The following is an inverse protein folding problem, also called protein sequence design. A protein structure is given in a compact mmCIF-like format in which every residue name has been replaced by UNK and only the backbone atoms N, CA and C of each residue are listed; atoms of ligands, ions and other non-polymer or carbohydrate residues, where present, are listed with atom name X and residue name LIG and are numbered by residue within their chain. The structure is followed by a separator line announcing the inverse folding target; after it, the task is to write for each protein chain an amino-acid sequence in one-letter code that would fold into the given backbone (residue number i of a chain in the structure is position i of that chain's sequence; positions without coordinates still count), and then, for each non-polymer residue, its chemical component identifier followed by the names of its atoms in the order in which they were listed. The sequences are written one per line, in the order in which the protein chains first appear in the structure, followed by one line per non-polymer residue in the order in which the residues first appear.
data_IF_813990536971
#
_entry.id   IF_813990536971
#
_cell.length_a   1.000
_cell.length_b   1.000
_cell.length_c   1.000
_cell.angle_alpha   90.00
_cell.angle_beta   90.00
_cell.angle_gamma   90.00
#
_symmetry.space_group_name_H-M   'P 1'
#
loop_
_entity.id
_entity.type
_entity.pdbx_description
1 polymer ?
#
# COMPACT_ATOMS: atom_id res chain seq x y z
N UNK A 1 -14.53 16.36 -37.78
CA UNK A 1 -13.42 17.50 -37.88
C UNK A 1 -12.83 17.41 -39.40
N UNK A 2 -12.78 16.18 -39.91
CA UNK A 2 -12.26 15.96 -41.12
C UNK A 2 -12.89 16.01 -41.93
N UNK A 3 -14.55 16.19 -42.27
CA UNK A 3 -14.81 16.77 -43.45
C UNK A 3 -15.11 18.50 -43.83
N UNK A 4 -14.34 19.13 -43.16
CA UNK A 4 -14.35 20.52 -43.21
C UNK A 4 -12.69 21.17 -43.90
N UNK A 5 -11.89 19.91 -43.95
CA UNK A 5 -10.55 20.05 -44.78
C UNK A 5 -10.49 20.10 -45.62
N UNK A 6 -11.63 19.21 -46.33
CA UNK A 6 -11.41 18.39 -47.87
C UNK A 6 -12.12 19.72 -48.62
N UNK A 7 -12.73 20.67 -48.31
CA UNK A 7 -13.26 22.08 -49.31
C UNK A 7 -12.55 22.84 -49.54
N UNK A 8 -11.33 23.11 -48.98
CA UNK A 8 -10.71 23.95 -48.94
C UNK A 8 -9.56 24.20 -49.94
N UNK A 9 -9.45 22.95 -50.71
CA UNK A 9 -8.21 22.93 -51.81
C UNK A 9 -8.60 21.81 -52.93
N UNK A 10 -9.13 22.77 -53.87
CA UNK A 10 -9.26 22.12 -54.92
C UNK A 10 -8.25 22.50 -55.82
N UNK A 11 -7.38 20.97 -56.30
CA UNK A 11 -5.74 21.26 -57.32
C UNK A 11 -4.99 21.49 -56.03
N UNK A 12 -4.37 20.38 -56.08
CA UNK A 12 -3.63 19.12 -55.80
C UNK A 12 -1.58 20.26 -55.25
N UNK A 13 -1.72 21.26 -54.95
CA UNK A 13 -0.51 21.85 -54.39
C UNK A 13 -0.69 22.50 -53.06
N UNK A 14 -0.29 21.72 -51.83
CA UNK A 14 0.00 22.26 -50.96
C UNK A 14 1.44 22.92 -50.50
N UNK A 15 1.20 24.18 -50.21
CA UNK A 15 2.32 25.15 -49.91
C UNK A 15 3.34 24.12 -49.05
N UNK A 16 4.69 23.95 -49.09
CA UNK A 16 5.48 23.27 -48.13
C UNK A 16 5.50 24.43 -46.45
N UNK A 17 5.72 23.71 -45.67
CA UNK A 17 5.21 24.58 -44.21
C UNK A 17 7.02 25.40 -44.13
N UNK A 18 7.34 26.05 -43.94
CA UNK A 18 8.25 27.19 -43.53
C UNK A 18 9.28 26.22 -42.55
N UNK A 19 10.63 25.60 -43.17
CA UNK A 19 11.30 25.30 -42.50
C UNK A 19 12.14 25.98 -41.26
N UNK A 20 11.52 25.93 -40.19
CA UNK A 20 11.78 26.44 -39.18
C UNK A 20 13.29 25.99 -38.67
N UNK A 21 14.65 26.88 -38.62
CA UNK A 21 15.65 26.47 -38.29
C UNK A 21 15.69 25.35 -37.15
N UNK A 22 16.27 24.45 -37.18
CA UNK A 22 16.82 23.73 -36.17
C UNK A 22 17.59 24.68 -35.57
N UNK A 23 17.76 24.70 -33.68
CA UNK A 23 19.10 25.05 -33.67
C UNK A 23 19.77 23.66 -32.84
N UNK A 24 21.61 23.66 -33.51
CA UNK A 24 22.11 23.33 -33.44
C UNK A 24 22.70 23.02 -32.21
N UNK A 25 22.93 21.84 -32.24
CA UNK A 25 23.73 21.93 -30.81
C UNK A 25 23.72 22.03 -29.17
N UNK A 26 22.68 21.45 -28.67
CA UNK A 26 23.03 20.67 -27.62
C UNK A 26 23.18 19.40 -26.88
N UNK A 27 24.73 19.34 -26.77
CA UNK A 27 25.27 17.74 -26.44
C UNK A 27 24.19 17.18 -25.62
N UNK A 28 23.86 15.88 -26.23
CA UNK A 28 23.59 14.77 -25.39
C UNK A 28 24.63 15.10 -24.15
N UNK A 29 24.35 15.23 -23.06
CA UNK A 29 25.02 14.71 -21.82
C UNK A 29 24.56 13.17 -21.97
N UNK A 30 25.26 12.57 -21.67
CA UNK A 30 24.92 10.97 -21.30
C UNK A 30 23.98 10.82 -19.96
N UNK A 31 22.82 11.02 -20.16
CA UNK A 31 22.06 9.94 -19.00
C UNK A 31 22.68 8.74 -19.17
N UNK A 32 23.43 8.83 -17.81
CA UNK A 32 23.58 7.26 -17.05
C UNK A 32 22.36 6.57 -16.47
N UNK A 33 22.20 5.51 -17.64
CA UNK A 33 21.10 4.34 -17.29
C UNK A 33 21.38 4.37 -15.75
N UNK A 34 20.46 4.19 -14.80
CA UNK A 34 20.71 3.26 -13.70
C UNK A 34 21.30 4.22 -12.65
N UNK A 35 20.50 5.50 -11.99
CA UNK A 35 20.73 5.39 -10.53
C UNK A 35 19.31 5.04 -10.26
N UNK A 36 19.71 3.72 -9.79
CA UNK A 36 18.24 2.53 -8.65
C UNK A 36 18.65 3.67 -7.92
N UNK A 37 17.81 4.70 -7.39
CA UNK A 37 17.63 5.04 -6.05
C UNK A 37 16.78 3.75 -5.48
N UNK A 38 18.24 3.28 -4.38
CA UNK A 38 17.83 2.17 -3.52
C UNK A 38 16.57 2.96 -2.21
N UNK A 39 15.26 2.52 -3.14
CA UNK A 39 14.20 2.99 -2.33
C UNK A 39 13.96 1.87 -1.33
N UNK A 40 14.70 1.94 -0.18
CA UNK A 40 14.28 1.13 1.24
C UNK A 40 12.85 1.60 1.68
N UNK A 41 11.82 0.56 1.29
CA UNK A 41 10.13 1.06 1.72
C UNK A 41 10.75 1.18 3.31
N UNK A 42 11.40 0.17 3.87
CA UNK A 42 11.32 0.59 5.26
C UNK A 42 11.77 2.03 5.62
N UNK A 43 12.65 2.37 5.01
CA UNK A 43 13.10 4.50 5.56
C UNK A 43 11.20 5.16 5.63
N UNK A 44 10.35 4.03 5.24
CA UNK A 44 9.05 4.97 5.08
C UNK A 44 8.47 4.46 6.06
N UNK A 45 8.81 4.10 7.07
CA UNK A 45 7.40 3.20 8.26
C UNK A 45 7.99 4.32 9.20
N UNK A 46 7.01 4.57 10.12
CA UNK A 46 7.05 5.26 10.93
C UNK A 46 7.08 4.64 12.19
N UNK A 47 8.06 4.62 13.07
CA UNK A 47 7.95 3.42 14.13
C UNK A 47 8.03 4.20 14.89
N UNK A 48 6.87 4.30 15.59
CA UNK A 48 6.18 5.07 16.99
C UNK A 48 6.69 3.74 17.56
N UNK A 49 6.59 4.48 19.27
CA UNK A 49 6.81 3.96 20.39
C UNK A 49 4.97 3.13 20.60
N UNK A 50 5.27 2.17 21.55
CA UNK A 50 4.41 1.66 21.78
C UNK A 50 3.20 2.36 22.91
N UNK A 51 3.55 3.65 23.48
CA UNK A 51 3.49 5.00 24.08
C UNK A 51 2.39 5.73 22.85
N UNK A 52 3.34 6.32 22.48
CA UNK A 52 2.78 7.09 21.23
C UNK A 52 1.48 6.26 20.35
N UNK A 53 1.96 5.22 19.89
CA UNK A 53 0.90 4.64 19.23
C UNK A 53 -0.63 4.33 19.58
N UNK A 54 -0.23 3.93 21.23
CA UNK A 54 -1.32 4.53 22.24
C UNK A 54 -2.48 5.57 22.31
N UNK A 55 -1.18 6.60 22.70
CA UNK A 55 -1.73 7.86 22.56
C UNK A 55 -2.54 8.24 21.29
N UNK A 56 -1.87 7.45 19.98
CA UNK A 56 -2.71 8.27 18.95
C UNK A 56 -3.56 7.21 18.59
N UNK A 57 -3.90 6.30 18.99
CA UNK A 57 -5.07 5.44 19.08
C UNK A 57 -6.17 6.34 20.07
N UNK A 58 -5.86 6.55 21.33
CA UNK A 58 -6.59 7.24 21.99
C UNK A 58 -7.31 8.34 21.66
N UNK A 59 -6.93 9.31 20.65
CA UNK A 59 -7.43 10.14 19.64
C UNK A 59 -8.99 9.92 19.22
N UNK A 60 -8.97 8.60 18.20
CA UNK A 60 -9.90 8.29 17.71
C UNK A 60 -11.03 6.99 17.84
N UNK A 61 -10.48 6.18 18.88
CA UNK A 61 -11.26 5.10 19.59
C UNK A 61 -11.17 5.34 20.73
N UNK A 62 -12.54 5.77 21.59
CA UNK A 62 -12.79 5.79 22.96
C UNK A 62 -12.65 4.72 23.77
N UNK A 63 -12.09 4.09 24.88
CA UNK A 63 -12.05 3.37 25.55
C UNK A 63 -11.27 2.33 24.98
N UNK A 64 -11.33 1.31 25.30
CA UNK A 64 -10.54 0.01 24.69
C UNK A 64 -9.02 0.08 25.06
N UNK A 65 -8.82 0.26 26.32
CA UNK A 65 -7.63 0.60 27.18
C UNK A 65 -6.37 -0.52 26.74
N UNK A 66 -6.98 -1.79 27.20
CA UNK A 66 -5.89 -2.83 27.22
C UNK A 66 -5.75 -3.26 25.97
N UNK A 67 -7.25 -3.43 24.69
CA UNK A 67 -6.72 -3.91 23.36
C UNK A 67 -5.50 -3.16 23.02
N UNK A 68 -5.84 -1.04 22.97
CA UNK A 68 -4.80 -0.64 22.44
C UNK A 68 -3.48 -1.03 22.91
N UNK A 69 -3.30 -1.50 24.34
CA UNK A 69 -1.70 -1.49 24.98
C UNK A 69 -1.62 -3.20 24.31
N UNK A 70 -1.91 -3.94 24.19
CA UNK A 70 -1.44 -5.04 23.55
C UNK A 70 -1.25 -5.22 22.18
N UNK A 71 -2.60 -4.00 21.48
CA UNK A 71 -2.08 -3.99 19.63
C UNK A 71 -0.85 -2.96 19.72
N UNK A 72 -0.85 -2.03 20.41
CA UNK A 72 0.72 -1.12 20.14
C UNK A 72 1.88 -2.14 20.15
N UNK A 73 2.25 -3.03 21.53
CA UNK A 73 3.14 -3.50 22.12
C UNK A 73 3.18 -4.56 20.49
N UNK A 74 2.55 -5.30 20.69
CA UNK A 74 2.25 -6.52 19.11
C UNK A 74 2.99 -5.62 17.89
N UNK A 75 2.54 -4.63 17.80
CA UNK A 75 2.68 -4.04 16.42
C UNK A 75 3.83 -3.51 16.13
N UNK A 76 4.33 -2.78 17.37
CA UNK A 76 5.85 -1.95 17.57
C UNK A 76 6.75 -3.68 17.40
N UNK A 77 6.68 -4.51 17.92
CA UNK A 77 7.40 -5.58 18.16
C UNK A 77 7.84 -6.53 16.81
N UNK A 78 6.22 -6.25 15.76
CA UNK A 78 6.47 -6.90 14.47
C UNK A 78 7.54 -5.66 13.41
N UNK A 79 7.48 -4.59 13.88
CA UNK A 79 7.80 -3.66 12.89
C UNK A 79 9.21 -3.67 13.25
N UNK A 80 9.42 -3.50 14.63
CA UNK A 80 11.15 -3.45 15.13
C UNK A 80 12.03 -4.79 14.64
N UNK A 81 11.18 -5.91 14.29
CA UNK A 81 11.53 -7.23 14.18
C UNK A 81 12.01 -7.04 12.65
N UNK A 82 11.43 -6.40 11.68
CA UNK A 82 11.27 -6.30 10.13
C UNK A 82 12.61 -5.65 9.76
N UNK A 83 12.80 -4.64 10.93
CA UNK A 83 13.85 -3.15 10.15
C UNK A 83 15.10 -4.06 11.38
N UNK A 84 15.21 -4.89 12.73
CA UNK A 84 16.47 -5.55 12.86
C UNK A 84 16.63 -6.44 12.02
N UNK A 85 17.37 -6.14 10.61
CA UNK A 85 18.08 -6.81 10.11
C UNK A 85 19.41 -7.80 10.17
N UNK A 86 19.82 -7.57 11.44
CA UNK A 86 21.00 -8.18 12.10
C UNK A 86 20.19 -9.94 13.04
N UNK A 87 21.51 -10.73 12.03
CA UNK A 87 21.45 -11.78 12.58
C UNK A 87 21.50 -11.98 13.99
N UNK A 88 20.28 -11.40 14.62
CA UNK A 88 20.01 -12.61 16.07
C UNK A 88 19.91 -13.89 15.73
N UNK A 89 20.64 -14.66 16.93
CA UNK A 89 20.59 -16.51 16.88
C UNK A 89 19.75 -16.75 17.29
N UNK A 90 18.44 -15.66 17.65
CA UNK A 90 17.10 -15.91 18.14
C UNK A 90 16.04 -15.89 16.94
N UNK A 91 15.45 -16.53 16.45
CA UNK A 91 14.52 -16.71 15.21
C UNK A 91 12.85 -16.15 15.91
N UNK A 92 12.75 -15.17 15.49
CA UNK A 92 11.39 -14.48 16.02
C UNK A 92 10.64 -14.96 15.52
N UNK A 93 9.49 -15.25 15.99
CA UNK A 93 8.27 -15.89 15.23
C UNK A 93 7.13 -14.92 14.80
N UNK A 94 6.64 -15.07 13.26
CA UNK A 94 5.62 -13.69 13.23
C UNK A 94 4.48 -14.05 13.94
N UNK A 95 3.52 -13.22 14.59
CA UNK A 95 2.84 -13.50 15.21
C UNK A 95 1.44 -12.48 14.58
N UNK A 96 0.05 -13.16 14.49
CA UNK A 96 -0.87 -12.71 13.78
C UNK A 96 -1.81 -12.42 15.45
N UNK A 97 -2.50 -11.03 15.46
CA UNK A 97 -3.53 -10.40 16.36
C UNK A 97 -4.73 -11.01 16.24
N UNK A 98 -5.28 -11.56 17.10
CA UNK A 98 -6.55 -12.15 17.10
C UNK A 98 -7.55 -11.25 17.95
N UNK A 99 -8.17 -10.09 17.28
CA UNK A 99 -9.53 -9.32 17.77
C UNK A 99 -10.88 -10.03 18.06
N UNK A 100 -11.31 -10.09 19.19
CA UNK A 100 -12.19 -10.39 19.77
C UNK A 100 -13.52 -8.97 20.43
N UNK A 101 -14.23 -9.30 19.85
CA UNK A 101 -15.50 -8.38 20.56
C UNK A 101 -16.59 -8.13 19.78
N UNK A 102 -17.71 -7.53 20.09
CA UNK A 102 -19.25 -7.83 19.85
C UNK A 102 -19.20 -6.59 18.47
N UNK A 103 -19.66 -6.55 17.56
CA UNK A 103 -20.02 -5.50 16.55
C UNK A 103 -20.06 -4.29 16.90
N UNK A 104 -19.61 -2.77 16.19
CA UNK A 104 -19.53 -1.86 16.59
C UNK A 104 -18.09 -1.15 17.93
N UNK A 105 -17.73 -2.49 18.35
CA UNK A 105 -16.29 -1.83 19.07
C UNK A 105 -15.37 -0.92 18.63
N UNK A 106 -15.02 -0.99 16.96
CA UNK A 106 -14.13 -0.28 16.91
C UNK A 106 -13.09 -1.09 16.48
N UNK A 107 -13.00 -2.83 16.63
CA UNK A 107 -12.47 -3.54 15.68
C UNK A 107 -11.09 -2.98 14.34
N UNK A 108 -12.12 -2.96 13.21
CA UNK A 108 -11.86 -2.31 12.06
C UNK A 108 -11.27 -1.34 12.43
N UNK A 109 -11.86 -0.19 12.94
CA UNK A 109 -11.53 1.51 12.95
C UNK A 109 -9.91 1.50 13.55
N UNK A 110 -9.87 0.84 14.86
CA UNK A 110 -8.55 0.45 14.94
C UNK A 110 -7.17 -0.11 14.65
N UNK A 111 -7.59 -1.10 13.43
CA UNK A 111 -6.27 -1.35 12.92
C UNK A 111 -6.10 -0.58 11.56
N UNK A 112 -6.85 0.15 11.00
CA UNK A 112 -6.79 0.83 10.03
C UNK A 112 -6.23 2.13 10.75
N UNK A 113 -6.56 3.24 11.63
CA UNK A 113 -5.96 4.02 12.34
C UNK A 113 -4.44 3.70 12.46
N UNK A 114 -3.96 2.26 12.76
CA UNK A 114 -3.07 1.70 13.12
C UNK A 114 -1.92 1.55 12.30
N UNK A 115 -2.16 1.41 10.73
CA UNK A 115 -1.43 1.19 9.75
C UNK A 115 -2.11 2.72 9.07
N UNK A 116 -2.38 3.73 9.37
CA UNK A 116 -2.16 4.82 8.99
C UNK A 116 -1.32 5.72 9.63
N UNK A 117 -1.55 5.57 10.77
CA UNK A 117 -0.24 5.89 11.68
C UNK A 117 0.98 5.45 11.54
N UNK A 118 1.61 4.44 11.16
CA UNK A 118 2.45 3.63 10.92
C UNK A 118 2.89 3.93 9.15
N UNK A 119 1.92 4.51 8.55
CA UNK A 119 2.41 5.16 7.26
C UNK A 119 2.60 3.78 6.34
N UNK A 120 1.97 2.68 6.23
CA UNK A 120 1.79 1.40 5.96
C UNK A 120 0.72 1.08 4.88
N UNK A 121 0.85 0.25 3.69
CA UNK A 121 -0.62 0.37 3.28
C UNK A 121 -1.25 -1.14 4.24
N UNK A 122 -2.98 -0.68 3.89
CA UNK A 122 -4.28 -1.57 4.74
C UNK A 122 -4.93 -1.94 3.55
N UNK A 123 -5.40 -3.26 3.58
CA UNK A 123 -6.07 -3.79 3.44
C UNK A 123 -7.22 -4.29 4.06
N UNK A 124 -8.40 -4.38 3.63
CA UNK A 124 -9.31 -5.20 4.37
C UNK A 124 -10.26 -6.08 3.26
N UNK A 125 -10.19 -7.86 4.07
CA UNK A 125 -10.50 -8.89 3.84
C UNK A 125 -11.83 -8.82 4.64
N UNK A 126 -13.42 -9.37 3.75
CA UNK A 126 -14.55 -10.39 4.65
C UNK A 126 -13.94 -11.74 4.64
N UNK A 127 -14.14 -12.07 5.58
CA UNK A 127 -13.54 -13.67 5.63
C UNK A 127 -15.04 -14.76 4.74
N UNK A 128 -16.03 -13.79 5.28
CA UNK A 128 -17.96 -14.61 4.32
C UNK A 128 -17.41 -14.71 3.03
N UNK A 129 -16.80 -13.62 2.25
CA UNK A 129 -16.36 -14.27 1.01
C UNK A 129 -15.05 -14.40 0.04
N UNK A 130 -14.66 -15.22 1.10
CA UNK A 130 -13.39 -16.20 0.26
C UNK A 130 -13.61 -17.26 0.62
N UNK A 131 -13.69 -17.67 -1.04
CA UNK A 131 -14.05 -19.24 -0.87
C UNK A 131 -12.74 -19.93 -1.88
N UNK A 132 -12.52 -21.63 -1.78
CA UNK A 132 -11.67 -22.20 -2.48
C UNK A 132 -11.30 -21.71 -3.88
N UNK A 133 -10.31 -21.40 -4.85
CA UNK A 133 -10.13 -22.11 -5.74
C UNK A 133 -11.18 -22.31 -6.28
N UNK A 134 -11.67 -21.80 -7.62
CA UNK A 134 -12.55 -21.74 -8.71
C UNK A 134 -14.18 -22.14 -7.96
N UNK A 135 -14.36 -21.56 -6.75
CA UNK A 135 -16.07 -21.54 -6.90
C UNK A 135 -16.53 -19.90 -6.39
N UNK A 136 -17.49 -19.49 -6.64
CA UNK A 136 -18.19 -18.27 -6.72
C UNK A 136 -17.62 -17.58 -5.42
N UNK A 137 -16.76 -16.92 -5.71
CA UNK A 137 -16.37 -15.78 -4.17
C UNK A 137 -14.86 -15.25 -4.50
N UNK A 138 -14.30 -14.18 -3.76
CA UNK A 138 -13.41 -13.77 -3.99
C UNK A 138 -12.13 -14.72 -3.33
N UNK A 139 -11.09 -14.88 -4.40
CA UNK A 139 -9.78 -15.98 -4.33
C UNK A 139 -8.96 -15.21 -3.09
N UNK A 140 -8.39 -16.15 -2.42
CA UNK A 140 -7.30 -15.70 -1.29
C UNK A 140 -6.29 -14.82 -1.92
N UNK A 141 -6.20 -14.70 -3.34
CA UNK A 141 -5.33 -13.80 -3.92
C UNK A 141 -5.67 -12.85 -4.39
N UNK A 142 -6.93 -12.55 -4.22
CA UNK A 142 -7.62 -10.91 -4.12
C UNK A 142 -6.88 -9.68 -3.05
N UNK A 143 -7.19 -11.03 -1.67
CA UNK A 143 -6.32 -9.96 -0.59
C UNK A 143 -5.24 -9.76 -0.65
N UNK A 144 -3.97 -10.27 -1.05
CA UNK A 144 -2.97 -9.87 -1.63
C UNK A 144 -3.25 -8.73 -2.49
N UNK A 145 -3.77 -8.81 -4.12
CA UNK A 145 -3.76 -7.70 -5.14
C UNK A 145 -4.93 -6.80 -4.18
N UNK A 146 -5.47 -6.59 -3.30
CA UNK A 146 -6.22 -5.47 -2.54
C UNK A 146 -4.93 -4.65 -1.85
N UNK A 147 -4.31 -5.70 -1.11
CA UNK A 147 -2.81 -5.26 -0.66
C UNK A 147 -1.74 -4.17 -1.63
N UNK A 148 -1.66 -4.91 -3.16
CA UNK A 148 -0.55 -4.19 -3.86
C UNK A 148 -1.10 -2.91 -4.35
N UNK A 149 -2.40 -3.25 -4.90
CA UNK A 149 -3.04 -1.90 -4.95
C UNK A 149 -3.25 -0.83 -4.05
N UNK A 150 -3.37 -1.02 -2.58
CA UNK A 150 -3.01 -0.19 -1.42
C UNK A 150 -1.61 0.44 -1.24
N UNK A 151 -0.33 -0.26 -1.76
CA UNK A 151 0.78 -0.11 -1.99
C UNK A 151 1.05 0.62 -3.29
N UNK A 152 0.18 0.90 -4.18
CA UNK A 152 0.45 1.65 -5.74
C UNK A 152 1.21 0.97 -5.96
N UNK A 153 1.30 -0.16 -6.42
CA UNK A 153 1.48 -1.59 -7.23
C UNK A 153 3.37 -1.73 -6.80
N UNK A 154 3.85 -1.08 -5.49
CA UNK A 154 5.02 -1.46 -4.84
C UNK A 154 5.10 -2.39 -4.74
N UNK A 155 6.00 -3.23 -4.59
CA UNK A 155 5.42 -5.19 -4.47
C UNK A 155 6.27 -4.82 -2.86
N UNK A 156 7.23 -4.17 -2.63
CA UNK A 156 8.18 -3.92 -1.46
C UNK A 156 7.66 -3.41 -0.49
N UNK A 157 6.73 -2.75 -0.90
CA UNK A 157 5.97 -1.73 0.08
C UNK A 157 4.76 -2.55 0.23
N UNK A 158 4.31 -3.71 -0.42
CA UNK A 158 2.96 -3.93 0.07
C UNK A 158 3.74 -5.68 1.25
N UNK A 159 4.77 -5.73 1.13
CA UNK A 159 5.38 -6.87 1.89
C UNK A 159 5.25 -6.55 3.53
N UNK A 160 5.28 -5.45 3.73
CA UNK A 160 5.41 -4.02 5.19
C UNK A 160 3.37 -4.25 5.02
N UNK A 161 2.87 -4.20 4.80
CA UNK A 161 1.24 -3.40 4.47
C UNK A 161 0.89 -4.49 5.74
N UNK A 162 -0.07 -3.90 6.03
CA UNK A 162 -1.14 -5.06 7.26
C UNK A 162 -2.67 -5.29 6.70
N UNK A 163 -2.83 -6.82 6.52
CA UNK A 163 -4.13 -7.17 6.32
C UNK A 163 -4.89 -7.42 7.50
N UNK A 164 -6.66 -7.08 7.34
CA UNK A 164 -7.74 -6.96 8.28
C UNK A 164 -8.59 -8.06 7.71
N UNK A 165 -8.39 -9.20 8.00
CA UNK A 165 -9.59 -10.11 7.93
C UNK A 165 -10.62 -9.97 8.94
N UNK A 166 -11.89 -9.54 8.29
CA UNK A 166 -13.49 -9.70 9.07
C UNK A 166 -13.83 -10.58 9.05
N UNK A 167 -14.57 -10.90 10.03
CA UNK A 167 -15.96 -12.16 10.18
C UNK A 167 -14.93 -13.64 9.81
N UNK A 168 -13.62 -13.39 10.59
CA UNK A 168 -13.09 -14.84 10.76
C UNK A 168 -14.14 -15.90 11.29
N UNK A 169 -14.79 -15.86 11.91
CA UNK A 169 -15.30 -16.85 12.95
C UNK A 169 -16.85 -17.52 11.70
N UNK A 170 -17.11 -16.77 10.70
CA UNK A 170 -17.82 -17.19 9.64
C UNK A 170 -17.51 -17.87 8.55
N UNK A 171 -16.17 -18.43 8.83
CA UNK A 171 -15.45 -19.42 7.55
C UNK A 171 -16.36 -20.77 8.20
N UNK A 172 -16.82 -21.44 7.66
CA UNK A 172 -17.40 -22.85 8.13
C UNK A 172 -16.41 -24.07 7.43
#
# INVERSE_FOLDING_TARGET
LDMCNNALYKDGERPAPPRAGMPRNRRRTDAQPGADYDYDPLESINILTPAEIKAGLDQYVIGQDAAKKVLAVSVYNHYKRILSRESSDVELQKSNVLMLGPSGTGKTLLAQTLARMLNVPFAIADATTITEAGYVGEDVENILLKLIQAADFDVARAEIGIIYVDEIDKIT
#
